data_IF_080983291533
#
_entry.id   IF_080983291533
#
_cell.length_a   1.000
_cell.length_b   1.000
_cell.length_c   1.000
_cell.angle_alpha   90.00
_cell.angle_beta   90.00
_cell.angle_gamma   90.00
#
_symmetry.space_group_name_H-M   'P 1'
#
loop_
_entity.id
_entity.type
_entity.pdbx_description
1 polymer ?
#
# COMPACT_ATOMS: atom_id res chain seq x y z
N UNK A 1 11.24 17.75 18.72
CA UNK A 1 9.81 16.69 17.88
C UNK A 1 10.53 15.52 17.44
N UNK A 2 10.04 14.75 17.86
CA UNK A 2 10.59 13.40 17.25
C UNK A 2 9.68 13.31 16.07
N UNK A 3 10.23 13.35 14.76
CA UNK A 3 9.54 12.44 13.63
C UNK A 3 9.52 11.11 14.35
N UNK A 4 8.29 10.83 14.50
CA UNK A 4 7.65 9.44 14.87
C UNK A 4 7.60 8.83 13.74
N UNK A 5 8.08 7.92 12.64
CA UNK A 5 7.80 7.74 11.43
C UNK A 5 6.55 7.37 11.28
N UNK A 6 5.82 7.56 10.97
CA UNK A 6 4.23 7.98 10.70
C UNK A 6 3.89 6.21 10.40
N UNK A 7 3.10 5.92 11.75
CA UNK A 7 2.44 4.85 11.89
C UNK A 7 1.40 4.72 10.45
N UNK A 8 1.46 5.40 9.28
CA UNK A 8 0.73 5.23 7.98
C UNK A 8 1.28 4.25 7.40
N UNK A 9 -0.01 3.24 6.65
CA UNK A 9 0.32 2.13 5.57
C UNK A 9 -0.18 2.73 4.25
N UNK A 10 0.81 2.59 3.55
CA UNK A 10 0.07 2.62 1.98
C UNK A 10 -0.07 1.65 1.40
N UNK A 11 -1.08 1.26 0.34
CA UNK A 11 -1.60 -0.19 0.21
C UNK A 11 -1.01 -0.46 -1.37
N UNK A 12 -0.38 -1.04 -1.47
CA UNK A 12 0.02 -1.16 -3.12
C UNK A 12 -0.32 -2.44 -3.74
N UNK A 13 -0.57 -2.31 -4.89
CA UNK A 13 -1.25 -3.92 -5.61
C UNK A 13 0.24 -4.11 -7.19
N UNK A 14 0.01 -5.21 -6.84
CA UNK A 14 0.68 -5.48 -8.16
C UNK A 14 -0.03 -6.04 -9.51
N UNK A 15 0.19 -5.45 -10.44
CA UNK A 15 -0.51 -5.45 -11.52
C UNK A 15 -0.48 -6.79 -12.34
N UNK A 16 0.84 -7.63 -11.76
CA UNK A 16 0.68 -9.25 -12.89
C UNK A 16 0.10 -10.12 -11.95
N UNK A 17 0.03 -10.05 -10.60
CA UNK A 17 -0.84 -11.48 -10.35
C UNK A 17 -2.08 -10.90 -8.70
N UNK A 18 -1.90 -9.22 -8.92
CA UNK A 18 -2.96 -8.50 -8.48
C UNK A 18 -2.98 -9.17 -6.95
N UNK A 19 -2.28 -9.37 -6.49
CA UNK A 19 -1.78 -9.44 -4.53
C UNK A 19 -1.87 -7.84 -4.08
N UNK A 20 -2.36 -7.62 -2.94
CA UNK A 20 -2.36 -6.05 -2.58
C UNK A 20 -1.49 -6.74 -0.88
N UNK A 21 -0.96 -5.54 -1.01
CA UNK A 21 -0.01 -5.29 0.15
C UNK A 21 -0.32 -4.04 1.04
N UNK A 22 -0.18 -3.91 2.40
CA UNK A 22 0.08 -3.22 3.35
C UNK A 22 1.73 -2.93 3.58
N UNK A 23 2.08 -1.71 3.22
CA UNK A 23 3.72 -1.30 3.72
C UNK A 23 3.79 -0.49 4.89
N UNK A 24 4.47 -0.22 5.43
CA UNK A 24 5.26 1.09 5.56
C UNK A 24 5.13 2.17 4.72
N UNK A 25 4.27 3.65 4.94
CA UNK A 25 4.51 4.56 4.28
C UNK A 25 6.07 5.39 4.37
N UNK A 26 7.32 4.50 3.79
CA UNK A 26 8.60 4.70 4.10
C UNK A 26 9.14 4.24 2.05
N UNK A 27 9.77 5.56 2.04
CA UNK A 27 10.54 5.59 0.53
C UNK A 27 11.32 4.59 0.44
N UNK A 28 11.87 4.18 1.33
CA UNK A 28 13.30 2.49 1.27
C UNK A 28 12.71 1.44 1.22
N UNK A 29 10.80 1.32 0.92
CA UNK A 29 10.12 -0.14 1.07
C UNK A 29 10.13 -0.62 -0.39
N UNK A 30 10.84 -1.88 -0.65
CA UNK A 30 10.71 -2.18 -2.23
C UNK A 30 9.15 -2.01 -2.98
N UNK A 31 9.70 -1.60 -4.59
CA UNK A 31 8.61 -1.27 -5.09
C UNK A 31 8.06 -3.06 -5.65
N UNK A 32 8.70 -3.82 -5.30
CA UNK A 32 8.99 -5.33 -6.18
C UNK A 32 7.46 -6.32 -5.19
N UNK A 33 6.76 -7.03 -6.15
CA UNK A 33 6.01 -7.94 -5.79
C UNK A 33 6.62 -9.18 -5.04
N UNK A 34 6.52 -9.05 -3.57
CA UNK A 34 7.08 -10.26 -2.57
C UNK A 34 6.57 -11.70 -2.79
N UNK A 35 5.33 -11.80 -4.21
CA UNK A 35 4.67 -12.86 -4.49
C UNK A 35 5.56 -13.46 -5.39
N UNK A 36 5.30 -12.72 -6.91
CA UNK A 36 6.17 -13.26 -8.19
C UNK A 36 7.00 -12.26 -8.44
N UNK A 37 7.59 -11.34 -7.69
CA UNK A 37 8.72 -10.64 -8.13
C UNK A 37 9.03 -9.76 -9.06
N UNK A 38 7.40 -9.43 -9.81
CA UNK A 38 7.17 -8.37 -10.86
C UNK A 38 7.29 -6.89 -10.35
N UNK A 39 7.56 -6.37 -11.11
CA UNK A 39 8.21 -4.51 -10.64
C UNK A 39 7.16 -3.60 -11.66
N UNK A 40 6.67 -2.56 -11.91
CA UNK A 40 6.43 -1.39 -10.32
C UNK A 40 5.16 -2.41 -9.76
N UNK A 41 4.97 -2.09 -8.12
CA UNK A 41 4.02 -2.55 -7.25
C UNK A 41 2.99 -0.70 -7.67
N UNK A 42 1.94 -1.35 -8.00
CA UNK A 42 1.14 0.47 -8.31
C UNK A 42 0.45 0.79 -6.82
N UNK A 43 0.37 1.97 -6.59
CA UNK A 43 0.01 2.31 -4.99
C UNK A 43 -1.24 2.96 -5.53
N UNK A 44 -2.29 2.57 -4.46
CA UNK A 44 -3.55 2.30 -4.16
C UNK A 44 -4.46 3.57 -3.53
N UNK A 45 -3.69 4.34 -4.08
CA UNK A 45 -4.35 6.32 -4.27
C UNK A 45 -5.57 6.11 -3.68
N UNK A 46 -6.12 6.28 -2.98
CA UNK A 46 -7.96 6.16 -2.79
C UNK A 46 -8.80 4.77 -2.01
N UNK A 47 -8.49 4.48 -1.06
CA UNK A 47 -9.15 3.30 -0.41
C UNK A 47 -9.78 4.78 0.34
N UNK A 48 -10.92 4.16 0.30
CA UNK A 48 -11.86 5.16 0.89
C UNK A 48 -11.90 4.79 1.93
N UNK A 49 -12.11 4.91 3.52
CA UNK A 49 -12.16 4.33 4.99
C UNK A 49 -13.32 3.77 4.75
N UNK A 50 -14.11 2.58 5.67
CA UNK A 50 -14.87 2.05 6.02
C UNK A 50 -16.24 2.49 6.19
N UNK A 51 -16.20 3.55 6.14
CA UNK A 51 -17.19 5.16 5.67
C UNK A 51 -17.54 5.18 4.53
N UNK A 52 -16.80 4.47 3.54
CA UNK A 52 -17.53 4.58 1.97
C UNK A 52 -18.14 3.19 1.80
N UNK A 53 -17.97 2.01 2.23
CA UNK A 53 -18.23 1.64 1.82
C UNK A 53 -19.43 0.47 2.55
N UNK A 54 -19.49 0.84 4.03
CA UNK A 54 -20.59 0.64 4.75
C UNK A 54 -21.68 1.77 5.37
N UNK A 55 -22.12 2.78 4.17
CA UNK A 55 -23.11 3.65 4.02
C UNK A 55 -24.33 2.94 4.26
N UNK A 56 -25.19 3.05 5.49
CA UNK A 56 -26.38 2.76 5.93
C UNK A 56 -27.22 2.57 4.37
#
# INVERSE_FOLDING_TARGET
MIDSPGLALRYAACDACETVFALPDDPAEPDVCGRCGARPLRELTGIRGPDAYFAP
#
